data_IF_893267070872
#
_entry.id   IF_893267070872
#
_cell.length_a   1.000
_cell.length_b   1.000
_cell.length_c   1.000
_cell.angle_alpha   90.00
_cell.angle_beta   90.00
_cell.angle_gamma   90.00
#
_symmetry.space_group_name_H-M   'P 1'
#
loop_
_entity.id
_entity.type
_entity.pdbx_description
1 polymer ?
#
# COMPACT_ATOMS: atom_id res chain seq x y z
N UNK A 1 5.12 -19.85 21.96
CA UNK A 1 5.79 -20.22 20.47
C UNK A 1 4.72 -19.81 19.88
N UNK A 2 5.41 -18.11 19.28
CA UNK A 2 5.21 -18.33 17.83
C UNK A 2 4.53 -18.94 17.04
N UNK A 3 3.30 -19.42 16.60
CA UNK A 3 2.89 -20.03 15.51
C UNK A 3 3.57 -19.70 14.05
N UNK A 4 4.76 -20.39 13.59
CA UNK A 4 5.44 -19.84 12.35
C UNK A 4 4.46 -20.67 11.04
N UNK A 5 2.79 -19.92 10.97
CA UNK A 5 2.53 -19.76 9.82
C UNK A 5 3.07 -19.31 8.59
N UNK A 6 2.80 -20.61 7.71
CA UNK A 6 3.70 -20.44 6.20
C UNK A 6 2.44 -19.48 5.46
N UNK A 7 2.54 -17.99 5.15
CA UNK A 7 1.26 -17.55 4.26
C UNK A 7 2.04 -17.43 2.98
N UNK A 8 2.47 -17.83 2.34
CA UNK A 8 3.23 -17.60 0.89
C UNK A 8 3.75 -18.94 0.62
N UNK A 9 3.89 -19.62 -0.38
CA UNK A 9 4.87 -20.84 -0.70
C UNK A 9 4.80 -20.73 -1.86
N UNK A 10 6.38 -20.72 -3.20
CA UNK A 10 6.26 -20.66 -3.94
C UNK A 10 7.23 -22.23 -4.49
N UNK A 11 6.65 -22.79 -5.26
CA UNK A 11 7.81 -24.10 -5.72
C UNK A 11 7.50 -24.03 -7.33
N UNK A 12 9.42 -24.54 -7.65
CA UNK A 12 9.49 -24.74 -8.83
C UNK A 12 9.47 -23.48 -9.77
N UNK A 13 9.55 -21.66 -9.35
CA UNK A 13 9.29 -21.27 -10.06
C UNK A 13 10.78 -20.61 -10.89
N UNK A 14 10.24 -20.52 -12.32
CA UNK A 14 10.95 -20.39 -13.32
C UNK A 14 10.23 -19.30 -14.12
N UNK A 15 11.26 -18.32 -14.94
CA UNK A 15 10.87 -17.25 -15.71
C UNK A 15 11.28 -17.60 -16.77
N UNK A 16 11.29 -17.23 -17.81
CA UNK A 16 11.91 -17.91 -19.03
C UNK A 16 11.57 -16.25 -20.35
N UNK A 17 12.72 -15.20 -20.50
CA UNK A 17 12.16 -14.49 -22.00
C UNK A 17 12.79 -15.01 -22.81
N UNK A 18 11.72 -15.09 -24.17
CA UNK A 18 12.46 -15.56 -25.58
C UNK A 18 12.93 -14.75 -26.00
N UNK A 19 14.12 -14.88 -27.00
CA UNK A 19 14.14 -16.81 -27.27
C UNK A 19 14.70 -17.51 -26.49
N UNK A 20 15.37 -17.49 -25.21
CA UNK A 20 15.97 -18.71 -23.86
C UNK A 20 16.21 -17.80 -23.01
N UNK A 21 16.19 -16.48 -22.93
CA UNK A 21 16.65 -15.73 -21.63
C UNK A 21 16.26 -16.25 -20.40
N UNK A 22 17.15 -17.08 -19.27
CA UNK A 22 16.53 -17.72 -18.13
C UNK A 22 16.87 -16.72 -17.23
N UNK A 23 16.03 -15.90 -16.28
CA UNK A 23 15.95 -14.91 -15.51
C UNK A 23 15.69 -15.34 -14.14
N UNK A 24 15.06 -16.10 -14.18
CA UNK A 24 14.77 -17.54 -12.71
C UNK A 24 14.88 -18.42 -13.18
N UNK A 25 15.31 -19.52 -12.25
CA UNK A 25 15.18 -20.84 -12.02
C UNK A 25 15.24 -21.95 -11.11
N UNK A 26 13.81 -22.81 -10.76
CA UNK A 26 13.67 -23.38 -10.16
C UNK A 26 13.86 -22.83 -8.33
N UNK A 27 13.16 -22.11 -8.84
CA UNK A 27 12.80 -20.89 -7.22
C UNK A 27 11.68 -21.78 -5.75
N UNK A 28 12.60 -22.32 -4.54
CA UNK A 28 11.78 -22.51 -3.82
C UNK A 28 11.82 -21.75 -2.59
N UNK A 29 10.59 -21.19 -2.21
CA UNK A 29 10.19 -19.96 -0.98
C UNK A 29 9.14 -20.17 -0.36
N UNK A 30 9.46 -20.06 0.94
CA UNK A 30 8.31 -19.89 1.48
C UNK A 30 8.51 -18.73 2.74
N UNK A 31 7.49 -18.35 2.99
CA UNK A 31 7.01 -16.81 3.76
C UNK A 31 6.55 -17.30 5.08
N UNK A 32 6.76 -16.77 6.31
CA UNK A 32 6.08 -17.09 7.57
C UNK A 32 5.41 -15.45 7.72
N UNK A 33 4.42 -15.70 8.16
CA UNK A 33 3.78 -14.30 8.99
C UNK A 33 4.76 -13.48 9.65
N UNK A 34 4.98 -12.31 9.87
CA UNK A 34 5.56 -11.42 10.42
C UNK A 34 7.37 -11.46 10.09
N UNK A 35 7.74 -11.96 9.01
CA UNK A 35 8.77 -12.20 8.11
C UNK A 35 9.69 -10.62 7.50
N UNK A 36 10.81 -10.31 7.79
CA UNK A 36 11.68 -9.48 7.02
C UNK A 36 12.39 -10.13 6.41
N UNK A 37 11.96 -10.00 4.93
CA UNK A 37 13.08 -10.60 3.95
C UNK A 37 13.89 -9.91 3.38
N UNK A 38 15.44 -9.83 3.18
CA UNK A 38 15.99 -9.10 2.16
C UNK A 38 16.32 -10.16 0.75
N UNK A 39 16.13 -9.29 -0.36
CA UNK A 39 16.38 -10.07 -1.58
C UNK A 39 17.89 -9.26 -2.29
N UNK A 40 19.31 -10.01 -2.19
CA UNK A 40 20.31 -9.60 -2.65
C UNK A 40 20.81 -10.21 -4.18
N UNK A 41 21.50 -9.43 -4.53
CA UNK A 41 21.78 -10.01 -6.32
C UNK A 41 22.23 -8.76 -7.06
N UNK A 42 23.00 -9.24 -7.49
CA UNK A 42 23.82 -7.89 -8.51
C UNK A 42 22.36 -7.27 -9.60
N UNK A 43 22.84 -6.29 -10.59
CA UNK A 43 21.98 -5.72 -11.24
C UNK A 43 21.43 -6.86 -12.28
N UNK A 44 19.89 -7.08 -12.47
CA UNK A 44 19.55 -7.45 -13.49
C UNK A 44 19.68 -8.92 -13.16
N UNK A 45 19.83 -9.61 -12.00
CA UNK A 45 19.76 -10.86 -11.34
C UNK A 45 18.37 -10.98 -11.33
N UNK A 46 17.49 -10.76 -11.67
CA UNK A 46 15.83 -10.91 -11.67
C UNK A 46 15.24 -10.50 -9.99
N UNK A 47 15.74 -9.62 -9.43
CA UNK A 47 14.97 -8.95 -7.91
C UNK A 47 13.84 -8.77 -8.52
N UNK A 48 13.60 -7.78 -9.52
CA UNK A 48 12.27 -7.35 -9.50
C UNK A 48 10.98 -7.95 -10.60
N UNK A 49 11.85 -8.50 -11.24
CA UNK A 49 11.19 -9.55 -11.84
C UNK A 49 10.38 -10.52 -10.74
N UNK A 50 11.09 -11.17 -9.69
CA UNK A 50 10.39 -11.75 -8.64
C UNK A 50 9.73 -11.58 -7.69
N UNK A 51 10.10 -9.99 -7.35
CA UNK A 51 8.70 -9.04 -6.53
C UNK A 51 7.49 -9.04 -7.43
N UNK A 52 7.91 -8.95 -8.84
CA UNK A 52 6.13 -8.86 -9.78
C UNK A 52 5.72 -10.42 -9.59
N UNK A 53 6.27 -11.20 -9.68
CA UNK A 53 5.71 -12.52 -9.76
C UNK A 53 5.05 -12.53 -8.03
N UNK A 54 5.21 -12.48 -7.20
CA UNK A 54 4.78 -12.52 -6.10
C UNK A 54 3.75 -11.48 -5.89
N UNK A 55 3.78 -10.03 -6.92
CA UNK A 55 3.13 -9.22 -6.54
C UNK A 55 1.74 -9.78 -7.68
N UNK A 56 1.69 -10.76 -8.14
CA UNK A 56 0.70 -11.32 -9.44
C UNK A 56 0.62 -9.99 -10.45
N UNK A 57 1.87 -9.51 -10.85
CA UNK A 57 2.01 -8.49 -12.08
C UNK A 57 2.29 -9.20 -13.15
N UNK A 58 3.70 -10.39 -13.03
CA UNK A 58 3.82 -10.91 -13.83
C UNK A 58 3.48 -11.98 -13.96
N UNK A 59 2.10 -12.68 -14.40
CA UNK A 59 1.83 -13.74 -14.39
C UNK A 59 2.45 -14.93 -15.45
N UNK A 60 3.13 -14.32 -16.42
CA UNK A 60 4.20 -15.31 -17.25
C UNK A 60 5.35 -15.92 -16.52
N UNK A 61 5.13 -16.82 -15.51
CA UNK A 61 5.85 -17.96 -15.10
C UNK A 61 5.69 -19.66 -14.98
N UNK A 62 6.83 -20.45 -15.22
CA UNK A 62 6.36 -22.05 -14.83
C UNK A 62 6.73 -22.00 -13.05
N UNK A 63 5.80 -23.02 -13.03
CA UNK A 63 5.43 -23.27 -11.43
C UNK A 63 4.28 -23.27 -11.02
N UNK A 64 4.59 -22.96 -9.35
CA UNK A 64 3.62 -22.79 -8.62
C UNK A 64 3.48 -21.88 -7.14
N UNK A 65 2.49 -20.88 -7.00
CA UNK A 65 2.46 -19.97 -6.26
C UNK A 65 1.00 -20.10 -5.24
N UNK A 66 1.28 -20.23 -4.08
CA UNK A 66 -0.10 -20.69 -3.44
C UNK A 66 0.27 -19.49 -1.87
N UNK A 67 -1.13 -18.55 -1.64
CA UNK A 67 -1.15 -17.62 -0.65
C UNK A 67 -1.96 -18.94 0.66
N UNK A 68 -1.98 -18.80 1.38
CA UNK A 68 -3.09 -19.14 2.29
C UNK A 68 -4.12 -18.58 2.64
N UNK A 69 -4.23 -17.31 2.28
CA UNK A 69 -5.33 -16.73 2.42
C UNK A 69 -5.05 -15.37 1.36
N UNK A 70 -6.53 -14.51 1.30
CA UNK A 70 -6.40 -13.48 0.85
C UNK A 70 -6.12 -12.51 1.22
N UNK A 71 -4.80 -12.34 1.26
CA UNK A 71 -4.00 -11.03 1.74
C UNK A 71 -3.71 -10.06 0.61
N UNK A 72 -3.93 -8.87 1.53
CA UNK A 72 -3.89 -7.35 0.79
C UNK A 72 -2.48 -7.33 0.41
N UNK A 73 -1.51 -7.29 -1.11
CA UNK A 73 -0.13 -7.71 -1.50
C UNK A 73 -0.17 -5.75 -1.79
N UNK A 74 1.23 -5.37 -1.17
CA UNK A 74 1.42 -3.84 -1.84
C UNK A 74 2.35 -4.35 -2.13
N UNK A 75 2.68 -3.62 -3.44
CA UNK A 75 3.97 -3.68 -4.12
C UNK A 75 4.92 -2.00 -4.92
N UNK A 76 5.97 -1.34 -4.09
CA UNK A 76 6.39 -0.04 -4.95
C UNK A 76 7.54 -0.55 -5.96
N UNK A 77 6.58 0.19 -7.06
CA UNK A 77 7.46 0.17 -8.27
C UNK A 77 8.20 0.67 -8.22
N UNK A 78 9.87 0.36 -9.22
CA UNK A 78 10.71 1.22 -9.57
C UNK A 78 10.32 2.90 -10.27
N UNK A 79 9.39 2.65 -10.88
CA UNK A 79 8.85 4.09 -11.59
C UNK A 79 6.94 3.91 -11.50
N UNK A 80 6.80 4.72 -10.41
CA UNK A 80 5.80 3.98 -10.17
C UNK A 80 4.43 5.47 -10.68
N UNK A 81 3.43 4.61 -11.90
CA UNK A 81 2.68 5.31 -12.36
C UNK A 81 1.32 6.04 -11.86
N UNK A 82 1.57 6.99 -11.55
CA UNK A 82 0.99 8.20 -10.56
C UNK A 82 0.09 9.07 -11.65
N UNK A 83 -0.81 9.54 -11.62
CA UNK A 83 -1.82 9.91 -12.00
C UNK A 83 -1.63 11.89 -12.17
N UNK A 84 -1.02 12.25 -13.65
CA UNK A 84 -0.31 13.41 -13.23
C UNK A 84 -1.53 15.12 -12.95
N UNK A 85 -2.76 14.41 -13.38
CA UNK A 85 -3.96 15.52 -12.74
C UNK A 85 -3.92 15.66 -11.62
N UNK A 86 -3.23 14.63 -10.31
CA UNK A 86 -3.82 15.14 -8.66
C UNK A 86 -2.78 15.64 -8.35
N UNK A 87 -3.25 15.95 -7.04
CA UNK A 87 -1.74 16.41 -6.07
C UNK A 87 -1.29 15.67 -5.19
N UNK A 88 -0.09 16.12 -4.84
CA UNK A 88 0.39 15.22 -3.91
C UNK A 88 -0.80 14.40 -2.72
N UNK A 89 -1.37 14.62 -2.23
CA UNK A 89 -2.62 14.94 -1.24
C UNK A 89 -3.49 13.79 -1.53
N UNK A 90 -3.96 14.17 -3.02
CA UNK A 90 -4.60 13.42 -3.75
C UNK A 90 -4.32 11.77 -3.45
N UNK A 91 -2.80 11.65 -4.04
CA UNK A 91 -2.29 10.37 -4.12
C UNK A 91 -2.02 9.88 -2.89
N UNK A 92 -1.55 10.56 -1.91
CA UNK A 92 -1.02 9.67 -0.67
C UNK A 92 -2.59 9.71 0.34
N UNK A 93 -3.97 9.81 -0.20
CA UNK A 93 -4.98 10.06 0.40
C UNK A 93 -5.66 8.55 -0.43
N UNK A 94 -5.50 8.29 -1.52
CA UNK A 94 -5.64 6.84 -2.01
C UNK A 94 -5.39 5.74 -1.47
N UNK A 95 -4.17 5.84 -0.21
CA UNK A 95 -3.94 4.72 0.27
C UNK A 95 -4.72 4.61 1.60
N UNK A 96 -5.66 5.65 1.70
CA UNK A 96 -6.18 5.65 3.10
C UNK A 96 -8.08 5.84 2.72
N UNK A 97 -7.92 5.44 1.12
CA UNK A 97 -9.33 5.58 0.59
C UNK A 97 -10.53 5.28 1.15
N UNK A 98 -10.69 4.09 1.43
CA UNK A 98 -11.71 3.82 2.73
C UNK A 98 -12.35 4.60 3.80
N UNK A 99 -11.36 4.87 4.48
CA UNK A 99 -11.53 6.06 5.81
C UNK A 99 -11.64 7.18 5.18
N UNK A 100 -11.24 8.08 4.13
CA UNK A 100 -11.75 9.04 3.15
C UNK A 100 -13.37 9.11 3.21
N UNK A 101 -13.41 7.68 2.16
CA UNK A 101 -15.00 7.33 1.92
C UNK A 101 -16.29 7.68 3.15
N UNK A 102 -15.56 6.83 4.35
CA UNK A 102 -16.60 6.53 5.81
C UNK A 102 -15.99 7.98 6.44
N UNK A 103 -15.15 8.77 6.29
CA UNK A 103 -15.34 10.45 6.94
C UNK A 103 -16.40 11.26 6.12
N UNK A 104 -16.25 10.93 4.87
CA UNK A 104 -17.52 11.30 3.68
C UNK A 104 -18.90 11.06 3.92
N UNK A 105 -18.97 10.27 4.03
CA UNK A 105 -20.30 9.06 4.59
C UNK A 105 -20.91 9.74 5.73
N UNK A 106 -20.33 9.82 7.04
CA UNK A 106 -20.34 10.60 8.34
C UNK A 106 -20.95 11.71 8.21
N UNK A 107 -20.22 12.33 7.65
CA UNK A 107 -20.83 13.80 6.90
C UNK A 107 -21.39 14.22 6.75
N UNK A 108 -21.78 13.08 5.26
CA UNK A 108 -23.26 13.44 4.48
C UNK A 108 -24.74 13.47 5.74
N UNK A 109 -24.28 12.33 6.60
CA UNK A 109 -25.64 11.50 7.37
C UNK A 109 -25.23 12.07 8.38
N UNK A 110 -24.32 13.47 8.88
CA UNK A 110 -24.72 14.60 9.52
C UNK A 110 -24.94 15.50 8.98
N UNK A 111 -25.19 15.72 7.70
CA UNK A 111 -25.61 17.16 7.66
C UNK A 111 -27.34 16.67 7.11
N UNK A 112 -27.73 15.83 7.00
CA UNK A 112 -29.45 15.16 7.02
C UNK A 112 -29.99 15.50 8.35
N UNK A 113 -29.14 15.63 9.49
CA UNK A 113 -29.96 15.77 10.85
C UNK A 113 -30.50 16.97 10.46
N UNK A 114 -30.44 18.20 9.76
CA UNK A 114 -30.49 19.39 9.76
C UNK A 114 -31.97 19.73 8.71
N UNK A 115 -32.52 18.40 7.85
CA UNK A 115 -33.41 18.39 7.26
C UNK A 115 -34.87 18.06 7.60
N UNK A 116 -36.22 18.53 7.46
CA UNK A 116 -37.42 17.74 7.60
C UNK A 116 -37.09 16.04 7.70
N UNK A 117 -36.91 15.55 8.97
CA UNK A 117 -37.37 14.13 8.86
C UNK A 117 -38.73 13.63 9.43
N UNK A 118 -39.13 12.58 9.70
CA UNK A 118 -40.14 11.77 10.05
C UNK A 118 -39.12 11.11 11.07
N UNK A 119 -40.10 10.46 11.80
CA UNK A 119 -39.44 10.07 13.58
C UNK A 119 -38.99 8.90 12.70
N UNK A 120 -39.60 8.15 11.62
CA UNK A 120 -38.98 6.51 11.53
C UNK A 120 -37.68 7.37 10.81
N UNK A 121 -37.65 8.38 9.82
CA UNK A 121 -36.19 7.93 9.32
C UNK A 121 -34.99 8.98 10.24
N UNK A 122 -35.26 10.17 11.48
CA UNK A 122 -34.50 10.24 12.10
C UNK A 122 -34.31 8.60 12.81
N UNK A 123 -34.72 7.95 12.96
CA UNK A 123 -33.99 6.50 14.32
C UNK A 123 -33.13 6.03 13.11
N UNK A 124 -33.75 5.71 11.77
CA UNK A 124 -32.66 5.12 10.81
C UNK A 124 -31.20 5.87 10.63
N UNK A 125 -31.68 6.98 10.68
CA UNK A 125 -30.10 8.17 10.28
C UNK A 125 -29.70 7.80 11.87
N UNK A 126 -30.09 7.93 12.88
CA UNK A 126 -29.24 7.91 13.95
C UNK A 126 -28.62 6.78 14.24
N UNK A 127 -28.92 5.30 13.81
CA UNK A 127 -28.88 3.74 13.54
C UNK A 127 -27.59 3.92 12.80
N UNK A 128 -27.80 4.49 11.44
CA UNK A 128 -26.50 4.61 10.58
C UNK A 128 -25.23 5.58 11.05
N UNK A 129 -25.55 6.94 11.64
CA UNK A 129 -24.38 7.49 11.97
C UNK A 129 -23.41 6.84 13.41
N UNK A 130 -24.25 5.73 14.27
CA UNK A 130 -23.52 5.01 15.61
C UNK A 130 -23.20 4.00 14.68
N UNK A 131 -23.51 3.28 13.83
CA UNK A 131 -22.24 2.24 12.86
C UNK A 131 -21.60 3.10 12.16
N UNK A 132 -21.11 4.29 12.08
CA UNK A 132 -20.50 4.48 10.83
C UNK A 132 -19.41 5.38 11.90
N UNK A 133 -19.58 5.93 13.36
CA UNK A 133 -18.95 6.18 13.93
C UNK A 133 -17.86 4.85 14.78
N UNK A 134 -18.50 4.21 14.71
CA UNK A 134 -18.09 2.47 15.49
C UNK A 134 -17.44 1.94 14.47
N UNK A 135 -17.16 2.47 13.32
CA UNK A 135 -16.41 2.07 12.09
C UNK A 135 -14.64 2.94 11.91
N UNK A 136 -15.09 3.91 12.10
CA UNK A 136 -14.50 5.16 12.19
C UNK A 136 -13.05 4.95 13.66
N UNK A 137 -14.17 5.01 14.87
CA UNK A 137 -13.29 5.19 15.61
C UNK A 137 -12.23 3.47 15.99
N UNK A 138 -12.79 2.55 15.26
CA UNK A 138 -12.01 1.06 15.05
C UNK A 138 -10.51 1.36 13.99
N UNK A 139 -10.79 2.64 13.09
CA UNK A 139 -9.79 2.66 12.37
C UNK A 139 -9.16 4.00 12.61
N UNK A 140 -9.47 4.46 13.75
CA UNK A 140 -8.24 5.74 13.91
C UNK A 140 -8.41 6.48 13.01
N UNK A 141 -9.94 6.92 12.83
CA UNK A 141 -10.14 7.88 11.75
C UNK A 141 -10.08 9.12 11.82
N UNK A 142 -10.40 9.51 13.23
CA UNK A 142 -10.58 11.31 13.68
C UNK A 142 -8.57 11.80 13.64
N UNK A 143 -8.26 10.94 13.64
CA UNK A 143 -6.77 10.92 13.94
C UNK A 143 -5.85 11.26 12.51
N UNK A 144 -6.62 10.82 11.30
CA UNK A 144 -6.64 11.02 9.84
C UNK A 144 -5.44 11.82 9.33
N UNK A 145 -5.57 13.37 8.93
CA UNK A 145 -5.42 14.40 8.55
C UNK A 145 -3.78 14.34 9.79
N UNK A 146 -3.75 14.27 10.95
CA UNK A 146 -2.35 14.07 11.86
C UNK A 146 -1.48 12.92 10.75
N UNK A 147 -2.23 11.90 10.76
CA UNK A 147 -1.31 10.48 9.98
C UNK A 147 -0.87 11.00 8.81
N UNK A 148 -1.57 11.60 8.29
CA UNK A 148 -1.24 12.27 6.60
C UNK A 148 0.01 12.52 6.85
N UNK A 149 -0.05 13.86 7.31
CA UNK A 149 1.15 14.45 7.79
C UNK A 149 2.00 14.10 8.57
N UNK A 150 2.25 13.44 9.53
CA UNK A 150 3.17 12.77 10.11
C UNK A 150 4.24 11.69 8.79
N UNK A 151 3.07 11.30 7.81
CA UNK A 151 4.16 10.08 7.24
C UNK A 151 4.46 10.84 6.09
N UNK A 152 3.89 12.15 5.43
CA UNK A 152 4.27 13.33 4.69
C UNK A 152 5.88 13.92 4.67
N UNK A 153 5.88 13.89 6.36
CA UNK A 153 6.98 15.12 6.46
C UNK A 153 8.10 13.84 6.83
N UNK A 154 7.73 12.45 7.21
CA UNK A 154 9.19 11.38 7.76
C UNK A 154 8.99 10.87 6.26
N UNK A 155 8.75 10.99 5.15
CA UNK A 155 9.54 10.72 3.48
C UNK A 155 9.27 12.36 3.07
N UNK A 156 9.71 13.39 3.69
CA UNK A 156 9.54 14.51 3.44
C UNK A 156 9.37 14.90 1.41
N UNK A 157 7.58 14.84 1.44
CA UNK A 157 7.18 14.66 0.33
C UNK A 157 6.98 16.34 -0.29
N UNK A 158 6.96 16.69 -1.22
CA UNK A 158 6.55 17.98 -1.81
C UNK A 158 5.50 18.45 -1.05
N UNK A 159 5.39 19.63 -1.46
CA UNK A 159 4.18 20.60 -0.97
C UNK A 159 2.66 19.92 -1.30
N UNK A 160 2.09 19.50 -0.61
CA UNK A 160 0.88 18.92 -0.84
C UNK A 160 -0.29 19.37 -2.11
N UNK A 161 -0.26 20.22 -2.11
CA UNK A 161 -1.01 20.98 -2.93
C UNK A 161 -0.50 20.58 -4.53
N UNK A 162 0.92 20.60 -4.67
CA UNK A 162 2.08 20.40 -5.74
C UNK A 162 0.96 19.25 -6.64
N UNK A 163 1.22 19.51 -8.00
CA UNK A 163 0.77 18.34 -9.12
C UNK A 163 1.91 17.37 -8.91
N UNK A 164 1.48 16.11 -9.65
CA UNK A 164 2.51 15.12 -9.65
C UNK A 164 2.88 15.32 -11.23
N UNK A 165 2.59 15.95 -11.81
CA UNK A 165 3.31 15.98 -13.32
C UNK A 165 4.32 16.56 -13.27
N UNK A 166 4.51 18.25 -12.21
CA UNK A 166 6.07 18.66 -12.02
C UNK A 166 6.73 17.89 -11.00
N UNK A 167 6.46 16.88 -10.49
CA UNK A 167 7.49 16.18 -9.61
C UNK A 167 8.89 15.45 -10.22
N UNK A 168 10.06 15.48 -9.64
CA UNK A 168 10.84 15.01 -10.04
C UNK A 168 10.72 12.99 -9.90
N UNK A 169 11.04 12.30 -10.49
CA UNK A 169 11.26 10.85 -10.43
C UNK A 169 11.25 10.14 -8.86
N UNK A 170 12.48 11.07 -8.21
CA UNK A 170 12.57 10.69 -6.79
C UNK A 170 11.28 10.79 -6.22
N UNK A 171 10.85 12.22 -5.95
CA UNK A 171 9.43 12.51 -5.74
C UNK A 171 8.34 12.04 -5.73
N UNK A 172 8.27 11.42 -7.14
CA UNK A 172 6.86 10.96 -7.54
C UNK A 172 7.05 9.28 -6.82
N UNK A 173 8.23 8.58 -6.52
CA UNK A 173 8.53 7.38 -6.18
C UNK A 173 8.26 7.70 -4.14
N UNK A 174 8.70 9.06 -3.50
CA UNK A 174 8.27 8.79 -2.30
C UNK A 174 6.89 8.97 -2.22
N UNK A 175 6.15 9.64 -2.76
CA UNK A 175 4.40 10.21 -2.62
C UNK A 175 3.65 8.58 -2.97
N UNK A 176 4.51 7.80 -4.04
CA UNK A 176 4.19 6.19 -4.16
C UNK A 176 4.01 6.01 -2.85
N UNK A 177 5.33 5.91 -1.98
CA UNK A 177 5.75 4.85 -1.06
C UNK A 177 4.90 5.13 0.30
N UNK A 178 4.69 6.94 0.71
CA UNK A 178 3.70 7.01 1.20
C UNK A 178 2.50 6.71 1.23
N UNK A 179 2.17 6.62 0.03
CA UNK A 179 0.54 6.22 -0.51
C UNK A 179 0.48 4.51 0.18
N UNK A 180 1.70 3.61 -0.77
CA UNK A 180 1.55 2.36 0.14
C UNK A 180 1.74 1.56 1.26
N UNK A 181 2.33 2.73 2.45
CA UNK A 181 3.02 2.35 3.57
C UNK A 181 1.27 2.54 4.68
N UNK A 182 0.78 3.85 4.16
CA UNK A 182 -0.34 4.22 4.68
C UNK A 182 -1.88 3.61 4.15
N UNK A 183 -1.79 2.24 3.27
CA UNK A 183 -2.83 1.27 3.13
C UNK A 183 -2.58 0.30 3.72
N UNK A 184 -1.64 -0.03 4.39
CA UNK A 184 -1.40 -1.30 5.19
C UNK A 184 -1.56 -2.27 5.25
N UNK A 185 -0.63 -2.85 4.04
CA UNK A 185 -0.62 -4.28 2.95
C UNK A 185 -0.57 -4.98 4.33
N UNK A 186 -0.75 -6.44 4.10
CA UNK A 186 -0.09 -7.63 4.79
C UNK A 186 1.12 -7.72 4.37
N UNK A 187 1.20 -7.88 3.15
CA UNK A 187 2.33 -8.38 2.81
C UNK A 187 3.30 -6.65 1.70
N UNK A 188 4.03 -6.53 2.17
CA UNK A 188 4.58 -5.30 1.32
C UNK A 188 6.31 -5.81 0.55
N UNK A 189 5.81 -5.75 -0.90
CA UNK A 189 6.92 -5.83 -1.39
C UNK A 189 7.91 -4.24 -1.87
N UNK A 190 9.27 -4.34 -1.60
CA UNK A 190 9.68 -3.32 -1.91
C UNK A 190 10.44 -3.52 -2.90
N UNK A 191 10.71 -3.09 -3.89
CA UNK A 191 12.20 -2.97 -5.15
C UNK A 191 12.62 -1.79 -5.19
N UNK A 192 14.40 -2.13 -4.15
CA UNK A 192 15.08 -0.68 -3.68
C UNK A 192 14.29 0.09 -3.36
N UNK A 193 14.03 -0.09 -1.84
CA UNK A 193 12.81 1.17 -1.32
C UNK A 193 13.92 2.75 -1.01
N UNK A 194 14.83 2.63 -0.76
CA UNK A 194 15.82 3.34 -0.36
C UNK A 194 16.50 4.14 -1.39
N UNK A 195 16.60 3.73 -2.15
CA UNK A 195 16.82 4.74 -3.78
C UNK A 195 15.94 5.91 -3.20
N UNK A 196 16.55 7.31 -3.87
CA UNK A 196 16.09 8.52 -3.48
C UNK A 196 15.21 8.82 -2.30
N UNK A 197 16.03 7.93 -1.41
CA UNK A 197 15.54 8.71 0.16
C UNK A 197 17.05 9.12 1.06
N UNK A 198 16.59 10.20 1.20
CA UNK A 198 17.73 10.61 2.06
C UNK A 198 17.94 9.53 3.62
N UNK A 199 18.70 9.79 4.80
CA UNK A 199 19.23 8.68 5.52
C UNK A 199 18.22 9.23 6.55
N UNK A 200 17.52 10.20 7.35
CA UNK A 200 16.24 10.47 8.00
C UNK A 200 15.51 9.45 7.22
N UNK A 201 14.87 9.37 6.17
CA UNK A 201 13.75 9.25 6.18
C UNK A 201 13.68 7.37 5.22
N UNK A 202 15.16 7.02 5.67
CA UNK A 202 15.36 5.35 5.64
C UNK A 202 15.43 5.04 6.90
N UNK A 203 15.92 5.77 8.21
CA UNK A 203 15.87 5.43 9.46
C UNK A 203 14.80 4.97 9.65
N UNK A 204 13.74 6.54 9.03
CA UNK A 204 12.11 6.10 9.55
C UNK A 204 11.87 4.78 8.94
N UNK A 205 11.92 4.56 7.82
CA UNK A 205 11.19 3.14 7.10
C UNK A 205 11.56 2.07 8.16
N UNK A 206 12.88 2.12 8.07
CA UNK A 206 13.79 0.81 8.52
C UNK A 206 12.74 0.36 10.19
N UNK A 207 12.69 1.68 10.56
CA UNK A 207 11.75 1.68 12.08
C UNK A 207 10.54 1.20 11.90
N UNK A 208 9.40 1.72 10.31
CA UNK A 208 8.13 1.58 10.01
C UNK A 208 8.29 0.38 9.70
N UNK A 209 8.98 -0.22 8.85
CA UNK A 209 8.93 -1.57 8.55
C UNK A 209 9.13 -3.02 9.67
#
# INVERSE_FOLDING_TARGET
MADHKIIFSMTGVSKIIPPNKTILKDIYLSFFYGAKIGVLGLNGAGKSTLLKIIAGIDPNYNGKIVFDKDYKIGYLEQEPNLDPEKTVLDVVKEGVQEVVDLLKEYEEVNARFAEELSDDEMNQLIEKQGELTDKLEQRDAWNLEYKLEMAMDALRLPDPAASISVLSGGERRRVALCRLLLSEPDILLLDEPTNHLDAESVDWLEQYL
#
